data_IF_769196796442
#
_entry.id   IF_769196796442
#
_cell.length_a   1.000
_cell.length_b   1.000
_cell.length_c   1.000
_cell.angle_alpha   90.00
_cell.angle_beta   90.00
_cell.angle_gamma   90.00
#
_symmetry.space_group_name_H-M   'P 1'
#
loop_
_entity.id
_entity.type
_entity.pdbx_description
1 polymer ?
#
# COMPACT_ATOMS: atom_id res chain seq x y z
N UNK A 1 -10.73 11.61 -2.29
CA UNK A 1 -10.16 11.16 -1.09
C UNK A 1 -10.85 11.85 0.39
N UNK A 2 -12.53 12.41 -0.40
CA UNK A 2 -13.13 13.27 1.00
C UNK A 2 -13.66 11.47 1.35
N UNK A 3 -13.78 10.50 1.18
CA UNK A 3 -13.94 8.98 1.77
C UNK A 3 -13.07 8.90 2.48
N UNK A 4 -11.74 8.65 2.53
CA UNK A 4 -10.74 8.34 3.08
C UNK A 4 -11.31 8.71 4.43
N UNK A 5 -10.80 7.97 5.47
CA UNK A 5 -11.47 8.22 6.98
C UNK A 5 -9.93 8.93 7.34
N UNK A 6 -10.54 9.73 8.40
CA UNK A 6 -9.33 10.43 9.42
C UNK A 6 -8.51 9.61 9.56
N UNK A 7 -8.38 8.08 10.23
CA UNK A 7 -7.64 7.03 10.61
C UNK A 7 -8.00 5.95 10.84
N UNK A 8 -6.91 5.30 10.57
CA UNK A 8 -7.49 3.96 10.17
C UNK A 8 -6.12 3.54 10.62
N UNK A 9 -6.41 1.82 10.45
CA UNK A 9 -5.46 0.32 10.41
C UNK A 9 -4.41 0.56 9.51
N UNK A 10 -5.32 0.54 8.08
CA UNK A 10 -4.07 0.47 6.97
C UNK A 10 -4.32 1.00 5.70
N UNK A 11 -3.55 1.72 5.34
CA UNK A 11 -3.60 2.31 3.90
C UNK A 11 -3.19 2.16 2.84
N UNK A 12 -3.66 1.57 1.75
CA UNK A 12 -3.19 1.24 0.64
C UNK A 12 -2.61 2.31 -0.51
N UNK A 13 -1.69 2.84 -0.68
CA UNK A 13 -1.16 3.67 -1.96
C UNK A 13 -1.03 2.64 -3.08
N UNK A 14 -1.92 3.17 -3.97
CA UNK A 14 -1.81 2.44 -5.37
C UNK A 14 -1.38 3.66 -6.53
N UNK A 15 -1.12 2.70 -7.97
CA UNK A 15 -0.71 3.32 -8.72
C UNK A 15 -1.29 4.43 -9.69
N UNK A 16 -3.30 4.36 -9.46
CA UNK A 16 -4.30 5.03 -10.32
C UNK A 16 -5.41 4.83 -9.47
N UNK A 17 -6.29 5.35 -10.05
CA UNK A 17 -7.49 5.87 -9.42
C UNK A 17 -8.15 4.63 -9.42
N UNK A 18 -8.45 3.72 -10.62
CA UNK A 18 -8.80 2.85 -11.19
C UNK A 18 -9.01 1.85 -9.83
N UNK A 19 -7.53 1.75 -8.95
CA UNK A 19 -7.35 0.80 -8.20
C UNK A 19 -7.93 1.44 -7.01
N UNK A 20 -7.80 2.12 -6.87
CA UNK A 20 -8.31 3.20 -5.85
C UNK A 20 -9.96 2.39 -5.72
N UNK A 21 -10.53 2.98 -6.82
CA UNK A 21 -12.17 2.77 -6.89
C UNK A 21 -12.41 1.09 -6.33
N UNK A 22 -11.33 0.23 -7.46
CA UNK A 22 -11.63 -1.46 -6.88
C UNK A 22 -11.48 -1.82 -5.40
N UNK A 23 -10.49 -0.81 -4.60
CA UNK A 23 -10.33 -1.41 -3.56
C UNK A 23 -11.21 -0.53 -2.21
N UNK A 24 -11.36 0.32 -2.76
CA UNK A 24 -12.67 0.84 -1.65
C UNK A 24 -14.43 0.56 -2.46
N UNK A 25 -14.49 -0.32 -3.44
CA UNK A 25 -15.69 -1.13 -3.48
C UNK A 25 -15.47 -2.83 -2.69
N UNK A 26 -14.45 -2.63 -2.03
CA UNK A 26 -14.03 -4.05 -1.42
C UNK A 26 -13.48 -3.65 -0.11
N UNK A 27 -13.87 -2.70 0.54
CA UNK A 27 -14.15 -1.99 1.81
C UNK A 27 -12.54 -1.31 2.41
N UNK A 28 -11.85 -1.22 1.34
CA UNK A 28 -10.12 -1.16 2.07
C UNK A 28 -9.84 0.62 1.29
N UNK A 29 -9.47 1.53 2.25
CA UNK A 29 -8.84 2.77 2.50
C UNK A 29 -7.73 3.02 1.35
N UNK A 30 -7.62 3.83 -0.02
CA UNK A 30 -7.04 3.46 -0.40
C UNK A 30 -6.60 5.19 -1.22
N UNK A 31 -5.62 5.21 -1.69
CA UNK A 31 -4.93 6.94 -2.61
C UNK A 31 -4.11 6.34 -3.74
N UNK A 32 -3.59 7.59 -4.38
CA UNK A 32 -3.02 7.74 -5.65
C UNK A 32 -3.08 9.01 -5.79
N UNK A 33 -1.38 8.85 -6.14
CA UNK A 33 -0.89 10.46 -6.32
C UNK A 33 -0.53 10.83 -7.42
N UNK A 34 -1.75 10.70 -8.53
CA UNK A 34 -1.46 11.26 -9.85
C UNK A 34 -1.32 9.73 -10.64
N UNK A 35 0.31 10.43 -11.40
CA UNK A 35 0.45 9.17 -11.86
C UNK A 35 1.75 8.21 -11.65
N UNK A 36 1.55 6.98 -12.29
CA UNK A 36 2.55 6.51 -11.67
C UNK A 36 3.73 6.76 -11.47
N UNK A 37 4.29 7.64 -12.44
CA UNK A 37 5.89 8.38 -11.81
C UNK A 37 5.59 9.21 -10.84
N UNK A 38 4.86 9.79 -10.97
CA UNK A 38 4.86 10.99 -9.73
C UNK A 38 5.37 10.16 -8.35
N UNK A 39 5.89 11.30 -7.57
CA UNK A 39 6.85 11.05 -6.54
C UNK A 39 5.83 11.46 -5.30
N UNK A 40 6.00 10.97 -4.25
CA UNK A 40 4.71 11.02 -3.34
C UNK A 40 5.73 12.23 -2.31
N UNK A 41 5.26 13.45 -2.09
CA UNK A 41 5.99 14.36 -1.17
C UNK A 41 5.87 13.72 0.25
N UNK A 42 6.97 13.74 0.89
CA UNK A 42 7.31 13.07 2.34
C UNK A 42 6.41 13.80 3.50
N UNK A 43 6.05 15.43 2.87
CA UNK A 43 4.95 15.56 4.01
C UNK A 43 4.19 15.08 4.15
N UNK A 44 3.14 14.77 2.85
CA UNK A 44 2.07 13.58 2.82
C UNK A 44 2.21 12.41 3.32
N UNK A 45 3.32 11.57 2.85
CA UNK A 45 3.37 10.59 3.99
C UNK A 45 3.58 10.58 5.25
N UNK A 46 3.93 11.78 5.86
CA UNK A 46 4.29 12.04 7.44
C UNK A 46 3.05 12.09 8.24
N UNK A 47 2.34 12.99 6.63
CA UNK A 47 1.03 12.91 7.89
C UNK A 47 -0.14 12.22 7.64
N UNK A 48 0.24 11.08 6.43
CA UNK A 48 -0.88 9.73 6.61
C UNK A 48 -0.20 8.79 7.84
N UNK A 49 0.89 8.74 7.81
CA UNK A 49 1.65 7.69 8.78
C UNK A 49 1.36 8.39 10.30
N UNK A 50 0.76 9.23 10.72
CA UNK A 50 -0.11 9.81 11.76
C UNK A 50 -1.37 9.09 12.07
N UNK A 51 -2.11 8.89 10.88
CA UNK A 51 -3.70 9.06 11.07
C UNK A 51 -3.56 7.00 10.78
N UNK A 52 -2.62 6.70 10.00
CA UNK A 52 -2.63 5.20 9.34
C UNK A 52 -1.78 4.25 10.12
N UNK A 53 -1.95 3.14 11.17
CA UNK A 53 -0.72 2.29 11.22
C UNK A 53 0.21 1.54 10.55
N UNK A 54 -0.32 1.51 8.72
CA UNK A 54 0.17 0.66 8.35
C UNK A 54 -0.25 1.27 6.91
N UNK A 55 1.02 1.41 6.06
CA UNK A 55 1.04 2.04 5.05
C UNK A 55 1.06 1.31 3.98
N UNK A 56 0.76 0.67 2.84
CA UNK A 56 1.25 -0.31 2.36
C UNK A 56 1.44 0.34 0.52
N UNK A 57 2.09 -0.14 0.33
CA UNK A 57 2.04 0.32 -1.52
C UNK A 57 1.75 -1.26 -2.20
N UNK A 58 1.01 -0.82 -3.11
CA UNK A 58 0.53 -2.15 -4.03
C UNK A 58 -0.04 -1.67 -5.20
N UNK A 59 0.97 -1.98 -6.21
CA UNK A 59 1.49 -1.43 -7.80
C UNK A 59 1.29 -2.61 -8.60
N UNK A 60 0.94 -2.67 -9.49
CA UNK A 60 0.93 -3.35 -11.09
C UNK A 60 1.68 -4.50 -10.67
N UNK A 61 1.34 -5.89 -10.92
CA UNK A 61 2.44 -7.01 -10.78
C UNK A 61 2.90 -7.61 -11.89
N UNK A 62 3.24 -6.51 -12.86
CA UNK A 62 4.24 -6.28 -14.81
C UNK A 62 5.43 -5.80 -13.53
N UNK A 63 6.47 -6.08 -14.52
CA UNK A 63 7.66 -5.27 -14.18
C UNK A 63 7.78 -3.88 -13.72
N UNK A 64 7.49 -3.08 -14.42
CA UNK A 64 7.17 -1.84 -14.54
C UNK A 64 6.57 -1.69 -13.26
N UNK A 65 5.12 -1.92 -12.83
CA UNK A 65 4.97 -1.95 -11.35
C UNK A 65 5.50 -2.29 -10.18
N UNK A 66 6.56 -3.42 -10.33
CA UNK A 66 7.28 -4.17 -9.35
C UNK A 66 8.35 -3.28 -9.20
N UNK A 67 9.02 -2.58 -10.12
CA UNK A 67 10.71 -1.52 -10.05
C UNK A 67 9.97 -0.84 -9.30
N UNK A 68 8.65 0.10 -9.58
CA UNK A 68 8.46 1.52 -9.36
C UNK A 68 8.14 1.28 -7.81
N UNK A 69 7.06 0.28 -7.08
CA UNK A 69 6.90 -0.19 -5.76
C UNK A 69 8.10 0.00 -4.97
N UNK A 70 9.14 -0.68 -5.70
CA UNK A 70 10.38 -1.17 -4.77
C UNK A 70 11.06 0.07 -4.79
N UNK A 71 10.97 0.66 -5.58
CA UNK A 71 11.40 2.38 -5.58
C UNK A 71 11.32 3.22 -4.57
N UNK A 72 9.63 3.11 -4.85
CA UNK A 72 8.98 3.69 -4.03
C UNK A 72 8.85 3.37 -2.04
N UNK A 73 9.34 1.94 -2.10
CA UNK A 73 9.40 1.34 -0.31
C UNK A 73 10.91 2.13 -0.05
N UNK A 74 12.18 2.10 -1.19
CA UNK A 74 13.42 2.09 -0.66
C UNK A 74 13.46 3.86 -0.53
N UNK A 75 12.40 4.88 -1.02
CA UNK A 75 12.52 6.28 -1.15
C UNK A 75 11.96 6.65 0.41
N UNK A 76 10.70 5.95 0.40
CA UNK A 76 9.77 5.96 1.88
C UNK A 76 10.49 5.29 3.06
N UNK A 77 11.80 4.57 3.37
CA UNK A 77 11.91 3.89 4.20
C UNK A 77 11.76 4.17 5.63
N UNK A 78 12.41 5.60 5.45
CA UNK A 78 11.99 6.40 7.33
C UNK A 78 10.74 5.98 7.86
N UNK A 79 9.63 5.91 6.93
CA UNK A 79 8.10 5.52 7.17
C UNK A 79 7.76 4.64 7.42
N UNK A 80 8.91 3.27 7.25
CA UNK A 80 8.12 1.93 7.63
C UNK A 80 7.03 1.58 6.56
N UNK A 81 7.08 1.67 4.75
CA UNK A 81 5.54 1.75 4.40
C UNK A 81 6.12 -0.10 3.88
N UNK A 82 5.30 -0.31 3.80
CA UNK A 82 5.29 -2.19 3.30
C UNK A 82 4.80 -2.07 1.68
N UNK A 83 5.27 -3.05 1.53
CA UNK A 83 4.72 -3.57 0.01
C UNK A 83 4.33 -4.85 -0.37
N UNK A 84 3.13 -5.02 -0.95
CA UNK A 84 2.15 -6.45 -1.20
C UNK A 84 2.03 -6.73 -2.56
N UNK A 85 2.55 -7.82 -2.25
CA UNK A 85 2.42 -8.58 -4.03
C UNK A 85 1.66 -9.56 -4.23
N UNK A 86 0.66 -9.18 -5.12
CA UNK A 86 -0.48 -9.89 -5.51
C UNK A 86 -0.22 -11.44 -6.16
N UNK A 87 -0.59 -12.00 -6.10
CA UNK A 87 -0.13 -13.70 -6.02
C UNK A 87 -0.83 -14.02 -8.14
N UNK A 88 -0.28 -13.13 -9.12
CA UNK A 88 -0.69 -12.58 -10.32
C UNK A 88 0.67 -12.78 -11.19
N UNK A 89 0.06 -13.28 -12.27
CA UNK A 89 0.80 -13.29 -13.21
C UNK A 89 2.47 -12.66 -14.01
N UNK A 90 1.48 -11.44 -13.89
CA UNK A 90 2.35 -10.17 -14.47
C UNK A 90 1.88 -9.83 -15.24
N UNK A 91 1.15 -10.26 -16.12
CA UNK A 91 0.92 -10.53 -17.57
C UNK A 91 -0.36 -9.89 -18.14
N UNK A 92 -0.59 -8.81 -19.24
CA UNK A 92 -1.41 -8.26 -19.51
C UNK A 92 -2.78 -8.22 -18.57
N UNK A 93 -3.38 -9.39 -18.61
CA UNK A 93 -4.43 -9.64 -18.54
C UNK A 93 -4.66 -9.88 -16.64
N UNK A 94 -3.59 -10.35 -15.84
CA UNK A 94 -3.06 -10.72 -14.80
C UNK A 94 -1.97 -9.55 -13.71
N UNK A 95 -2.45 -8.13 -14.16
CA UNK A 95 -1.14 -7.51 -13.10
C UNK A 95 -1.89 -6.57 -12.25
N UNK A 96 -2.99 -6.41 -11.45
CA UNK A 96 -3.43 -5.19 -11.13
C UNK A 96 -4.60 -5.28 -9.79
N UNK A 97 -4.90 -5.02 -9.02
CA UNK A 97 -5.68 -5.64 -8.07
C UNK A 97 -7.44 -5.22 -8.57
N UNK A 98 -7.85 -4.76 -9.79
CA UNK A 98 -8.69 -5.27 -10.51
C UNK A 98 -8.76 -6.46 -11.13
N UNK A 99 -7.45 -6.76 -11.61
CA UNK A 99 -7.80 -8.06 -12.20
C UNK A 99 -7.82 -9.22 -11.23
N UNK A 100 -7.06 -8.92 -10.05
CA UNK A 100 -7.19 -9.70 -8.73
C UNK A 100 -8.32 -10.01 -8.71
N UNK A 101 -9.08 -9.41 -8.14
CA UNK A 101 -10.85 -9.36 -8.09
C UNK A 101 -11.64 -9.82 -8.83
N UNK A 102 -11.36 -9.66 -10.13
CA UNK A 102 -12.29 -10.26 -11.01
C UNK A 102 -11.98 -11.34 -11.87
N UNK A 103 -10.18 -12.15 -11.11
CA UNK A 103 -10.29 -13.68 -11.09
C UNK A 103 -11.24 -14.35 -9.92
N UNK A 104 -11.81 -13.75 -9.42
CA UNK A 104 -12.52 -14.81 -8.29
C UNK A 104 -12.12 -14.32 -6.74
N UNK A 105 -10.65 -14.17 -6.44
CA UNK A 105 -10.34 -13.43 -5.52
C UNK A 105 -11.40 -12.73 -4.65
N UNK A 106 -11.17 -12.92 -3.40
CA UNK A 106 -11.82 -12.78 -2.02
C UNK A 106 -11.73 -10.99 -1.62
N UNK A 107 -12.15 -10.01 -0.63
CA UNK A 107 -11.82 -9.18 0.02
C UNK A 107 -11.33 -10.23 1.72
N UNK A 108 -11.74 -10.99 1.67
CA UNK A 108 -10.84 -12.13 2.72
C UNK A 108 -9.79 -12.57 2.51
N UNK A 109 -9.65 -12.68 1.14
CA UNK A 109 -7.92 -13.45 0.90
C UNK A 109 -7.48 -12.30 0.33
N UNK A 110 -7.40 -11.32 -0.25
CA UNK A 110 -6.59 -10.44 -0.27
C UNK A 110 -5.89 -9.66 1.27
N UNK A 111 -7.38 -9.80 2.63
CA UNK A 111 -6.75 -9.44 3.68
C UNK A 111 -5.57 -10.00 4.46
N UNK A 112 -5.72 -11.25 3.91
CA UNK A 112 -4.75 -12.47 4.29
C UNK A 112 -3.43 -12.35 3.66
N UNK A 113 -3.08 -11.52 3.00
CA UNK A 113 -2.09 -10.88 2.15
C UNK A 113 -1.20 -9.94 2.76
N UNK A 114 -1.96 -8.83 3.59
CA UNK A 114 -1.38 -7.61 4.06
C UNK A 114 -0.57 -7.84 5.15
N UNK A 115 0.47 -6.76 5.65
CA UNK A 115 1.22 -7.11 6.47
C UNK A 115 0.67 -6.64 7.69
N UNK A 116 1.03 -7.16 9.15
CA UNK A 116 0.13 -6.85 10.18
C UNK A 116 0.59 -6.18 11.08
N UNK A 117 -0.24 -5.05 10.92
CA UNK A 117 0.23 -4.33 12.08
C UNK A 117 0.66 -4.46 13.11
N UNK A 118 0.64 -5.41 13.61
CA UNK A 118 1.42 -5.63 15.58
C UNK A 118 2.74 -5.63 15.06
N UNK A 119 3.40 -6.51 14.39
CA UNK A 119 4.55 -6.62 13.38
C UNK A 119 5.13 -5.94 13.52
N UNK A 120 5.01 -5.00 12.99
CA UNK A 120 5.14 -3.31 12.19
C UNK A 120 5.34 -2.82 13.19
N UNK A 121 4.51 -2.65 14.18
CA UNK A 121 4.57 -1.28 15.36
C UNK A 121 5.89 -2.02 16.61
N UNK A 122 5.55 -3.25 16.14
CA UNK A 122 6.53 -3.97 17.18
C UNK A 122 8.11 -3.75 16.94
N UNK A 123 8.27 -3.86 15.91
CA UNK A 123 9.78 -2.89 15.05
C UNK A 123 10.37 -1.87 15.48
N UNK A 124 8.88 -1.19 15.45
CA UNK A 124 9.40 0.71 15.48
C UNK A 124 9.27 0.80 16.49
N UNK A 125 8.48 -0.01 17.88
CA UNK A 125 9.05 0.64 18.81
C UNK A 125 10.63 0.17 19.59
N UNK A 126 10.75 -1.12 18.93
CA UNK A 126 12.14 -1.72 19.49
C UNK A 126 13.20 -0.78 19.17
N UNK A 127 13.12 0.14 17.03
CA UNK A 127 14.21 0.61 16.99
C UNK A 127 14.22 2.09 17.83
N UNK A 128 12.88 2.29 17.96
CA UNK A 128 12.96 4.08 19.07
C UNK A 128 13.23 3.54 19.95
N UNK A 129 13.27 2.67 20.92
CA UNK A 129 14.04 2.20 22.19
C UNK A 129 15.64 1.85 21.70
N UNK A 130 15.80 1.18 20.58
CA UNK A 130 17.36 1.09 20.50
C UNK A 130 18.46 2.49 20.11
N UNK A 131 17.16 3.34 19.65
CA UNK A 131 18.31 4.96 19.20
C UNK A 131 17.90 5.55 20.60
N UNK A 132 16.98 5.79 21.39
CA UNK A 132 16.84 6.65 21.95
C UNK A 132 17.31 6.07 23.58
N UNK A 133 17.04 5.26 23.49
CA UNK A 133 17.24 4.51 24.42
C UNK A 133 17.44 3.39 23.94
#
# INVERSE_FOLDING_TARGET
MEQLPVAGNTLIITGGEKDVLSLAAHGFPAICFGSETARIPHKQIEELTQRFRNIVLLYDMDATGKKHALALQQELRAYNVGRLELPLAGTKQEKDISDYFRLGHTATEFRRLMPRPEVRQYIQHKNGQAIKH
#
